data_IF_363479326002
#
_entry.id   IF_363479326002
#
_cell.length_a   1.000
_cell.length_b   1.000
_cell.length_c   1.000
_cell.angle_alpha   90.00
_cell.angle_beta   90.00
_cell.angle_gamma   90.00
#
_symmetry.space_group_name_H-M   'P 1'
#
loop_
_entity.id
_entity.type
_entity.pdbx_description
1 polymer ?
#
# COMPACT_ATOMS: atom_id res chain seq x y z
N UNK A 1 -64.66 59.61 -38.65
CA UNK A 1 -63.70 60.00 -37.75
C UNK A 1 -64.71 60.49 -36.28
N UNK A 2 -63.87 59.65 -35.73
CA UNK A 2 -63.58 60.22 -34.16
C UNK A 2 -64.98 59.49 -33.41
N UNK A 3 -65.29 58.58 -32.35
CA UNK A 3 -65.53 59.16 -30.97
C UNK A 3 -66.03 57.79 -30.29
N UNK A 4 -65.11 56.82 -29.80
CA UNK A 4 -66.00 56.25 -28.65
C UNK A 4 -64.51 56.08 -27.78
N UNK A 5 -64.71 56.33 -26.87
CA UNK A 5 -63.66 56.12 -25.60
C UNK A 5 -64.37 56.88 -24.16
N UNK A 6 -65.30 56.24 -23.61
CA UNK A 6 -66.06 56.48 -22.61
C UNK A 6 -66.40 55.64 -21.87
N UNK A 7 -66.13 54.29 -22.29
CA UNK A 7 -66.98 52.87 -21.51
C UNK A 7 -66.26 51.86 -21.37
N UNK A 8 -64.93 52.14 -20.83
CA UNK A 8 -64.06 51.06 -20.12
C UNK A 8 -63.48 51.11 -18.79
N UNK A 9 -63.59 52.68 -18.32
CA UNK A 9 -63.14 53.14 -16.34
C UNK A 9 -63.90 52.52 -15.83
N UNK A 10 -65.33 52.27 -16.25
CA UNK A 10 -66.52 52.35 -14.24
C UNK A 10 -66.41 50.73 -14.08
N UNK A 11 -65.97 49.73 -14.97
CA UNK A 11 -65.50 48.46 -14.88
C UNK A 11 -64.27 47.76 -13.63
N UNK A 12 -63.79 48.49 -14.14
CA UNK A 12 -62.26 48.21 -13.17
C UNK A 12 -62.12 48.07 -11.82
N UNK A 13 -63.13 49.08 -11.10
CA UNK A 13 -62.99 50.13 -10.08
C UNK A 13 -63.57 49.08 -9.14
N UNK A 14 -64.61 48.54 -9.74
CA UNK A 14 -65.90 47.53 -8.68
C UNK A 14 -65.48 46.15 -8.72
N UNK A 15 -64.29 45.83 -9.92
CA UNK A 15 -64.01 43.93 -9.82
C UNK A 15 -62.79 43.91 -8.69
N UNK A 16 -61.61 44.96 -8.61
CA UNK A 16 -61.05 45.13 -7.43
C UNK A 16 -61.26 44.92 -5.75
N UNK A 17 -62.30 45.78 -5.55
CA UNK A 17 -63.03 45.49 -4.52
C UNK A 17 -64.09 44.30 -3.97
N UNK A 18 -63.98 43.46 -4.81
CA UNK A 18 -64.98 42.00 -4.52
C UNK A 18 -63.71 40.88 -4.64
N UNK A 19 -62.33 41.41 -5.29
CA UNK A 19 -61.17 40.11 -5.07
C UNK A 19 -60.34 40.47 -3.68
N UNK A 20 -60.42 41.57 -3.18
CA UNK A 20 -59.91 42.15 -1.63
C UNK A 20 -60.51 41.35 -0.55
N UNK A 21 -61.72 40.99 -0.96
CA UNK A 21 -62.79 40.80 0.36
C UNK A 21 -62.68 39.38 0.51
N UNK A 22 -62.42 38.88 -0.48
CA UNK A 22 -62.18 36.91 -0.83
C UNK A 22 -61.02 36.32 -0.29
N UNK A 23 -59.85 37.09 0.32
CA UNK A 23 -58.65 36.85 0.72
C UNK A 23 -58.18 36.81 2.25
N UNK A 24 -59.27 37.04 3.15
CA UNK A 24 -59.46 37.05 4.52
C UNK A 24 -60.56 35.75 5.25
N UNK A 25 -60.94 34.85 4.33
CA UNK A 25 -61.28 33.75 5.33
C UNK A 25 -61.21 32.30 4.73
N UNK A 26 -60.12 32.03 4.56
CA UNK A 26 -59.32 30.48 4.55
C UNK A 26 -58.60 30.55 5.10
N UNK A 27 -58.64 30.93 6.22
CA UNK A 27 -58.09 29.86 7.86
C UNK A 27 -58.53 28.21 8.40
N UNK A 28 -58.61 27.59 7.83
CA UNK A 28 -58.81 26.20 7.74
C UNK A 28 -57.26 25.23 8.01
N UNK A 29 -57.02 25.19 9.12
CA UNK A 29 -56.01 23.94 9.91
C UNK A 29 -55.55 23.11 9.11
N UNK A 30 -54.17 23.41 8.56
CA UNK A 30 -52.90 21.98 8.48
C UNK A 30 -52.43 22.73 9.78
N UNK A 31 -52.23 21.74 10.79
CA UNK A 31 -51.63 21.36 11.77
C UNK A 31 -50.92 20.42 11.01
N UNK A 32 -49.67 20.59 10.34
CA UNK A 32 -48.63 19.71 9.68
C UNK A 32 -47.87 19.33 11.03
N UNK A 33 -48.40 18.29 11.67
CA UNK A 33 -47.77 17.09 12.42
C UNK A 33 -46.67 17.26 11.85
N UNK A 34 -45.28 17.81 12.42
CA UNK A 34 -43.74 17.29 12.28
C UNK A 34 -43.74 15.89 12.14
N UNK A 35 -44.04 14.97 11.60
CA UNK A 35 -43.82 13.73 12.14
C UNK A 35 -42.47 13.41 12.83
N UNK A 36 -42.08 13.33 13.84
CA UNK A 36 -40.85 13.27 13.96
C UNK A 36 -39.91 12.14 12.57
N UNK A 37 -38.78 12.49 12.49
CA UNK A 37 -37.72 11.87 10.91
C UNK A 37 -37.63 10.08 11.59
N UNK A 38 -38.45 9.60 11.40
CA UNK A 38 -38.29 8.26 10.82
C UNK A 38 -36.87 7.66 11.78
N UNK A 39 -37.00 6.66 12.82
CA UNK A 39 -35.98 6.10 13.34
C UNK A 39 -34.73 5.10 12.09
N UNK A 40 -33.36 5.50 11.65
CA UNK A 40 -32.86 5.25 10.75
C UNK A 40 -33.28 3.40 10.83
N UNK A 41 -33.10 3.03 9.69
CA UNK A 41 -33.16 1.58 9.48
C UNK A 41 -31.75 0.51 9.91
N UNK A 42 -32.09 -0.98 10.44
CA UNK A 42 -30.99 -1.16 10.32
C UNK A 42 -30.08 -1.54 9.19
N UNK A 43 -30.17 -0.99 8.54
CA UNK A 43 -29.05 -1.23 7.11
C UNK A 43 -29.36 0.03 6.61
N UNK A 44 -29.26 1.02 7.17
CA UNK A 44 -28.92 2.43 6.82
C UNK A 44 -27.36 2.76 7.12
N UNK A 45 -27.02 3.63 6.71
CA UNK A 45 -25.56 4.06 7.12
C UNK A 45 -25.68 4.75 8.16
N UNK A 46 -24.33 5.24 8.92
CA UNK A 46 -24.22 5.86 9.87
C UNK A 46 -24.90 7.19 9.66
N UNK A 47 -25.60 7.77 10.86
CA UNK A 47 -25.66 9.15 10.78
C UNK A 47 -24.63 10.18 11.42
N UNK A 48 -23.89 9.66 11.76
CA UNK A 48 -21.85 10.61 12.91
C UNK A 48 -21.49 10.58 11.91
N UNK A 49 -20.86 9.47 11.49
CA UNK A 49 -19.71 9.23 10.17
C UNK A 49 -18.52 9.62 10.69
N UNK A 50 -18.00 9.42 12.74
CA UNK A 50 -17.61 10.39 12.66
C UNK A 50 -16.68 9.71 13.72
N UNK A 51 -15.53 8.30 13.03
CA UNK A 51 -14.92 8.03 13.58
C UNK A 51 -13.48 8.61 13.87
N UNK A 52 -12.24 7.46 14.52
CA UNK A 52 -10.97 8.03 14.21
C UNK A 52 -9.86 6.71 15.06
N UNK A 53 -9.13 5.89 14.21
CA UNK A 53 -8.29 5.17 14.60
C UNK A 53 -7.82 5.27 15.95
N UNK A 54 -7.62 4.49 16.59
CA UNK A 54 -7.02 4.34 18.05
C UNK A 54 -5.72 3.80 17.85
N UNK A 55 -5.67 2.39 17.57
CA UNK A 55 -4.13 1.92 16.94
C UNK A 55 -4.72 0.49 16.21
N UNK A 56 -3.63 -0.10 15.80
CA UNK A 56 -4.05 -1.41 15.28
C UNK A 56 -3.38 -2.38 15.78
N UNK A 57 -4.62 -2.94 16.55
CA UNK A 57 -4.26 -4.22 17.25
C UNK A 57 -3.77 -5.53 16.54
N UNK A 58 -3.87 -5.95 15.86
CA UNK A 58 -3.35 -6.89 15.00
C UNK A 58 -3.63 -6.80 13.18
N UNK A 59 -2.56 -7.55 12.56
CA UNK A 59 -2.69 -7.26 11.11
C UNK A 59 -4.35 -7.66 10.53
N UNK A 60 -5.03 -8.17 11.38
CA UNK A 60 -6.04 -8.45 10.78
C UNK A 60 -7.32 -7.52 11.95
N UNK A 61 -7.15 -7.18 12.91
CA UNK A 61 -7.58 -6.20 13.76
C UNK A 61 -7.72 -4.84 14.00
N UNK A 62 -8.24 -3.74 14.01
CA UNK A 62 -8.02 -2.53 14.11
C UNK A 62 -8.99 -2.19 15.45
N UNK A 63 -8.65 -0.83 16.27
CA UNK A 63 -9.16 -0.48 17.52
C UNK A 63 -9.69 1.15 16.83
N UNK A 64 -11.16 1.14 16.94
CA UNK A 64 -11.86 2.20 16.15
C UNK A 64 -12.55 3.06 17.21
N UNK A 65 -12.28 4.27 17.54
CA UNK A 65 -13.13 4.87 18.57
C UNK A 65 -14.17 5.81 17.29
N UNK A 66 -15.49 5.21 17.50
CA UNK A 66 -16.63 6.40 16.93
C UNK A 66 -17.50 6.60 18.04
N UNK A 67 -17.86 7.90 17.33
CA UNK A 67 -19.03 8.65 17.91
C UNK A 67 -20.60 8.15 17.36
N UNK A 68 -21.88 7.89 17.95
CA UNK A 68 -22.84 7.54 17.71
C UNK A 68 -23.66 8.56 18.06
N UNK A 69 -25.27 8.81 16.90
CA UNK A 69 -26.04 9.50 17.85
C UNK A 69 -27.30 8.75 17.29
N UNK A 70 -28.52 9.15 18.46
CA UNK A 70 -29.70 9.01 18.09
C UNK A 70 -30.87 9.63 18.89
N UNK A 71 -32.03 8.89 18.99
CA UNK A 71 -33.36 9.33 19.92
C UNK A 71 -33.09 8.73 21.31
N UNK A 72 -32.68 7.44 21.80
CA UNK A 72 -31.91 7.00 22.59
C UNK A 72 -31.10 6.48 22.59
N UNK A 73 -30.03 5.87 23.73
CA UNK A 73 -29.56 5.56 24.16
C UNK A 73 -28.86 3.95 23.09
N UNK A 74 -29.73 3.47 22.96
CA UNK A 74 -29.75 2.19 22.14
C UNK A 74 -29.52 2.14 20.63
N UNK A 75 -30.26 3.27 20.16
CA UNK A 75 -29.86 4.03 18.42
C UNK A 75 -28.30 4.81 18.38
N UNK A 76 -28.21 5.34 19.54
CA UNK A 76 -26.90 5.66 19.28
C UNK A 76 -25.68 4.84 19.40
N UNK A 77 -26.08 3.93 20.33
CA UNK A 77 -24.99 2.86 20.36
C UNK A 77 -24.86 1.63 18.57
N UNK A 78 -26.47 2.08 18.24
CA UNK A 78 -26.28 1.35 16.77
C UNK A 78 -25.91 1.64 15.55
N UNK A 79 -25.84 3.39 15.74
CA UNK A 79 -25.36 4.38 14.97
C UNK A 79 -23.69 4.24 15.66
N UNK A 80 -23.01 4.45 16.76
CA UNK A 80 -21.58 4.40 16.79
C UNK A 80 -20.73 2.78 16.02
N UNK A 81 -21.56 1.94 16.14
CA UNK A 81 -21.49 0.87 15.85
C UNK A 81 -20.96 0.89 14.10
N UNK A 82 -22.08 1.48 13.40
CA UNK A 82 -22.40 1.67 11.79
C UNK A 82 -21.23 2.94 11.48
N UNK A 83 -21.09 3.33 12.33
CA UNK A 83 -20.12 4.96 12.04
C UNK A 83 -18.35 4.14 12.10
N UNK A 84 -17.89 3.49 12.81
CA UNK A 84 -16.51 1.92 13.06
C UNK A 84 -16.39 1.34 11.81
N UNK A 85 -17.54 0.66 11.55
CA UNK A 85 -17.62 -0.74 10.10
C UNK A 85 -17.33 0.91 8.97
N UNK A 86 -18.16 2.09 8.85
CA UNK A 86 -17.97 2.86 7.37
C UNK A 86 -16.56 3.58 7.30
N UNK A 87 -16.01 3.67 8.61
CA UNK A 87 -15.01 4.26 9.04
C UNK A 87 -13.28 3.13 8.05
N UNK A 88 -14.02 2.20 8.44
CA UNK A 88 -12.88 1.54 8.01
C UNK A 88 -13.30 1.38 6.68
N UNK A 89 -14.05 1.06 6.32
CA UNK A 89 -15.01 0.85 4.46
C UNK A 89 -14.37 2.20 3.92
N UNK A 90 -14.53 3.21 3.97
CA UNK A 90 -14.63 4.58 3.49
C UNK A 90 -13.73 5.91 3.74
N UNK A 91 -13.91 5.97 5.39
CA UNK A 91 -13.72 6.59 6.04
C UNK A 91 -11.52 6.46 6.95
N UNK A 92 -11.26 7.31 7.38
CA UNK A 92 -9.80 7.01 7.83
C UNK A 92 -9.00 7.64 6.49
N UNK A 93 -7.74 7.29 6.75
CA UNK A 93 -6.29 7.52 5.70
C UNK A 93 -6.00 6.20 4.92
N UNK A 94 -6.57 5.24 5.86
CA UNK A 94 -6.44 3.62 4.72
C UNK A 94 -8.16 2.95 4.83
N UNK A 95 -9.13 3.69 3.73
CA UNK A 95 -10.08 2.50 3.98
C UNK A 95 -9.44 1.59 3.18
N UNK A 96 -10.44 0.17 3.08
CA UNK A 96 -10.87 -0.89 2.24
C UNK A 96 -11.45 -0.26 0.79
N UNK A 97 -12.26 0.65 0.46
CA UNK A 97 -12.95 1.15 -0.17
C UNK A 97 -11.68 2.02 -1.03
N UNK A 98 -11.13 2.15 -2.00
CA UNK A 98 -9.99 3.03 -2.52
C UNK A 98 -10.44 3.34 -3.34
N UNK A 99 -11.54 2.79 -4.31
CA UNK A 99 -11.78 3.65 -5.43
C UNK A 99 -13.35 3.91 -5.76
N UNK A 100 -13.77 4.79 -6.86
CA UNK A 100 -14.69 5.23 -6.78
C UNK A 100 -15.70 3.75 -7.55
N UNK A 101 -15.18 2.90 -7.82
CA UNK A 101 -15.79 1.58 -8.67
C UNK A 101 -16.81 0.63 -7.43
N UNK A 102 -15.43 0.68 -6.28
CA UNK A 102 -15.19 -0.38 -5.24
C UNK A 102 -16.71 0.89 -4.35
N UNK A 103 -16.64 1.77 -4.15
CA UNK A 103 -17.51 2.41 -3.67
C UNK A 103 -18.86 2.40 -4.22
N UNK A 104 -19.14 2.42 -5.73
CA UNK A 104 -20.22 2.48 -6.40
C UNK A 104 -20.77 0.80 -6.07
N UNK A 105 -19.69 0.06 -6.49
CA UNK A 105 -20.51 -1.37 -6.14
C UNK A 105 -20.86 -1.92 -4.64
N UNK A 106 -20.41 -1.49 -3.75
CA UNK A 106 -20.56 -1.26 -2.15
C UNK A 106 -22.01 -0.83 -2.06
N UNK A 107 -21.96 0.53 -2.80
CA UNK A 107 -23.43 0.97 -2.34
C UNK A 107 -24.50 0.34 -2.73
N UNK A 108 -24.42 -0.34 -3.78
CA UNK A 108 -25.62 -1.64 -4.16
C UNK A 108 -26.14 -2.75 -3.15
N UNK A 109 -24.95 -2.82 -1.95
CA UNK A 109 -24.87 -3.92 -0.98
C UNK A 109 -24.87 -3.22 0.45
N UNK A 110 -24.83 -1.92 0.61
CA UNK A 110 -24.61 -1.11 1.95
C UNK A 110 -25.43 -1.91 2.66
N UNK A 111 -26.87 -2.01 2.39
CA UNK A 111 -27.61 -2.72 3.53
C UNK A 111 -27.46 -4.13 3.91
N UNK A 112 -26.57 -4.52 3.40
CA UNK A 112 -26.40 -6.02 3.85
C UNK A 112 -25.12 -6.08 5.09
N UNK A 113 -24.42 -4.78 4.47
CA UNK A 113 -23.22 -5.02 5.51
C UNK A 113 -23.63 -3.81 7.41
N UNK A 114 -24.32 -2.98 6.69
CA UNK A 114 -24.93 -2.23 8.00
C UNK A 114 -25.59 -2.67 9.04
N UNK A 115 -26.57 -4.07 8.12
CA UNK A 115 -27.29 -4.74 8.79
C UNK A 115 -27.50 -5.85 9.63
N UNK A 116 -25.86 -5.96 9.42
CA UNK A 116 -24.90 -7.38 10.02
C UNK A 116 -23.53 -6.89 10.52
N UNK A 117 -23.46 -5.38 11.18
CA UNK A 117 -22.23 -4.87 11.89
C UNK A 117 -21.94 -5.58 13.04
N UNK A 118 -22.26 -5.79 13.88
CA UNK A 118 -21.73 -7.22 14.54
C UNK A 118 -21.04 -8.48 14.23
N UNK A 119 -21.31 -8.51 12.81
CA UNK A 119 -20.48 -9.85 12.45
C UNK A 119 -19.15 -9.27 11.91
N UNK A 120 -18.74 -7.68 12.04
CA UNK A 120 -17.12 -7.29 11.88
C UNK A 120 -16.54 -6.88 13.20
N UNK A 121 -17.52 -6.70 14.04
CA UNK A 121 -17.01 -6.59 15.32
C UNK A 121 -16.74 -7.36 16.40
N UNK A 122 -15.34 -7.60 16.99
CA UNK A 122 -14.83 -8.82 17.53
C UNK A 122 -15.05 -7.79 18.87
N UNK A 123 -15.07 -6.84 19.22
CA UNK A 123 -14.91 -6.49 21.08
C UNK A 123 -15.65 -5.26 20.99
N UNK A 124 -16.46 -4.92 22.09
CA UNK A 124 -17.06 -3.58 22.26
C UNK A 124 -16.53 -3.03 23.86
N UNK A 125 -15.72 -1.76 23.60
CA UNK A 125 -15.10 -0.96 24.51
C UNK A 125 -16.24 -0.72 25.61
N UNK A 126 -16.15 -0.01 26.70
CA UNK A 126 -16.83 0.67 28.05
C UNK A 126 -17.31 1.93 27.07
N UNK A 127 -18.17 2.90 27.30
CA UNK A 127 -18.75 4.19 26.53
C UNK A 127 -17.42 4.98 27.49
N UNK A 128 -16.96 5.83 26.64
CA UNK A 128 -15.94 6.51 26.79
C UNK A 128 -16.75 7.98 27.30
N UNK A 129 -17.92 8.17 26.71
CA UNK A 129 -18.15 9.67 26.27
C UNK A 129 -19.61 9.71 26.60
N UNK A 130 -20.25 10.36 27.38
CA UNK A 130 -21.92 10.19 26.63
C UNK A 130 -22.45 11.72 27.28
N UNK A 131 -23.61 12.35 26.64
CA UNK A 131 -24.43 13.54 26.29
C UNK A 131 -25.53 13.58 26.00
N UNK A 132 -26.22 14.52 26.35
CA UNK A 132 -27.90 14.65 25.52
C UNK A 132 -27.98 15.89 25.26
N UNK A 133 -27.41 15.92 23.69
CA UNK A 133 -27.48 17.47 23.89
C UNK A 133 -29.04 17.97 22.73
N UNK A 134 -29.93 18.43 23.22
CA UNK A 134 -31.57 18.44 23.04
C UNK A 134 -32.33 17.07 23.28
N UNK A 135 -32.96 16.60 21.86
CA UNK A 135 -33.51 15.19 21.35
C UNK A 135 -32.55 14.43 21.28
N UNK A 136 -31.39 14.36 20.99
CA UNK A 136 -30.19 13.69 21.06
C UNK A 136 -29.21 13.08 21.67
N UNK A 137 -28.83 11.64 22.10
CA UNK A 137 -28.16 11.50 22.75
C UNK A 137 -26.82 10.99 21.99
N UNK A 138 -25.65 11.35 22.48
CA UNK A 138 -24.39 11.52 22.20
C UNK A 138 -23.31 10.36 22.68
N UNK A 139 -23.14 9.46 21.97
CA UNK A 139 -22.02 8.29 22.47
C UNK A 139 -20.91 8.74 21.93
N UNK A 140 -20.04 8.10 22.70
CA UNK A 140 -18.54 7.79 21.88
C UNK A 140 -17.98 6.58 22.78
N UNK A 141 -17.60 5.77 21.76
CA UNK A 141 -17.08 4.23 22.57
C UNK A 141 -15.62 3.78 21.67
N UNK A 142 -15.06 2.55 21.74
CA UNK A 142 -14.32 1.73 21.10
C UNK A 142 -14.99 0.89 20.65
N UNK A 143 -14.43 0.00 19.68
CA UNK A 143 -14.84 -0.93 18.57
C UNK A 143 -13.36 -1.26 18.11
N UNK A 144 -13.35 -3.04 18.30
CA UNK A 144 -12.19 -3.55 17.44
C UNK A 144 -13.12 -4.28 16.60
N UNK A 145 -12.28 -3.82 15.02
CA UNK A 145 -12.99 -4.83 13.89
C UNK A 145 -12.48 -5.52 13.62
N UNK A 146 -12.83 -6.89 13.08
CA UNK A 146 -12.05 -7.49 12.06
C UNK A 146 -12.07 -7.43 10.76
N UNK A 147 -10.59 -7.00 10.14
CA UNK A 147 -11.08 -7.04 9.12
C UNK A 147 -10.55 -7.78 7.86
N UNK A 148 -10.00 -8.97 8.51
CA UNK A 148 -10.24 -10.31 7.26
C UNK A 148 -11.43 -10.56 6.69
N UNK A 149 -12.79 -10.87 8.12
CA UNK A 149 -14.43 -10.94 7.99
C UNK A 149 -14.62 -9.76 6.86
N UNK A 150 -14.36 -9.00 7.15
CA UNK A 150 -14.81 -7.86 6.17
C UNK A 150 -14.43 -7.81 4.97
N UNK A 151 -13.14 -7.86 4.67
CA UNK A 151 -12.48 -8.46 3.37
C UNK A 151 -13.02 -9.32 2.56
N UNK A 152 -12.73 -10.77 3.21
CA UNK A 152 -13.40 -11.67 2.52
C UNK A 152 -15.40 -11.24 1.96
N UNK A 153 -15.86 -11.13 2.68
CA UNK A 153 -17.32 -10.50 2.28
C UNK A 153 -17.31 -9.75 1.01
N UNK A 154 -16.30 -8.44 1.25
CA UNK A 154 -16.62 -7.79 0.24
C UNK A 154 -15.39 -8.50 -1.28
N UNK A 155 -14.75 -9.59 -1.16
CA UNK A 155 -14.35 -10.27 -2.15
C UNK A 155 -15.18 -11.05 -2.55
N UNK A 156 -15.83 -12.06 -1.78
CA UNK A 156 -17.28 -12.63 -2.29
C UNK A 156 -18.40 -12.24 -3.05
N UNK A 157 -18.73 -10.96 -2.67
CA UNK A 157 -19.77 -10.13 -3.35
C UNK A 157 -18.92 -9.21 -4.70
N UNK A 158 -17.97 -9.62 -4.98
CA UNK A 158 -16.95 -9.17 -6.45
C UNK A 158 -16.80 -7.44 -6.08
N UNK A 159 -16.85 -6.62 -5.10
CA UNK A 159 -16.42 -5.80 -4.27
C UNK A 159 -15.48 -5.01 -4.65
N UNK A 160 -14.35 -5.53 -4.02
CA UNK A 160 -12.92 -5.65 -4.40
C UNK A 160 -12.54 -7.04 -4.87
N UNK A 161 -11.10 -7.23 -5.07
CA UNK A 161 -10.77 -8.36 -5.87
C UNK A 161 -9.73 -9.06 -4.83
N UNK A 162 -9.86 -10.74 -5.04
CA UNK A 162 -8.77 -11.03 -4.50
C UNK A 162 -7.23 -10.36 -4.33
N UNK A 163 -6.72 -10.60 -3.60
CA UNK A 163 -5.32 -10.17 -3.25
C UNK A 163 -4.53 -10.93 -3.86
N UNK A 164 -5.15 -11.98 -4.05
CA UNK A 164 -4.68 -13.37 -5.15
C UNK A 164 -4.01 -12.54 -6.69
N UNK A 165 -5.25 -11.95 -6.55
CA UNK A 165 -4.91 -11.84 -8.42
C UNK A 165 -3.83 -10.46 -8.45
N UNK A 166 -3.38 -9.67 -7.82
CA UNK A 166 -2.16 -8.65 -8.46
C UNK A 166 -0.97 -9.82 -8.06
N UNK A 167 -0.36 -10.62 -6.79
CA UNK A 167 0.32 -11.46 -6.67
C UNK A 167 0.62 -12.76 -8.22
N UNK A 168 -0.60 -13.39 -8.78
CA UNK A 168 -0.58 -13.85 -9.33
C UNK A 168 -0.32 -13.61 -10.81
N UNK A 169 -0.96 -12.26 -10.94
CA UNK A 169 -0.73 -11.52 -12.60
C UNK A 169 0.65 -11.51 -12.65
N UNK A 170 1.33 -11.49 -12.05
CA UNK A 170 2.90 -10.89 -11.85
C UNK A 170 3.46 -11.89 -10.95
N UNK A 171 4.77 -12.92 -11.58
CA UNK A 171 5.47 -13.80 -10.79
C UNK A 171 6.11 -13.22 -9.61
N UNK A 172 5.71 -13.93 -8.61
CA UNK A 172 5.17 -13.31 -7.25
C UNK A 172 6.66 -13.00 -6.57
N UNK A 173 6.96 -11.62 -6.66
CA UNK A 173 8.79 -11.36 -6.44
C UNK A 173 9.06 -11.64 -4.72
N UNK A 174 9.98 -11.96 -4.55
CA UNK A 174 10.70 -11.79 -3.54
C UNK A 174 10.95 -10.41 -3.21
N UNK A 175 10.70 -9.62 -2.03
CA UNK A 175 10.75 -8.26 -1.66
C UNK A 175 11.43 -8.49 -0.34
N UNK A 176 12.80 -7.73 -0.27
CA UNK A 176 13.49 -7.12 1.05
C UNK A 176 12.88 -6.10 1.29
N UNK A 177 12.60 -5.62 2.55
CA UNK A 177 12.54 -4.15 3.04
C UNK A 177 14.09 -4.30 4.49
N UNK A 178 14.36 -3.37 3.74
CA UNK A 178 15.63 -3.21 4.31
C UNK A 178 16.09 -1.50 4.98
N UNK A 179 16.20 -1.05 5.91
CA UNK A 179 16.54 -0.20 6.18
C UNK A 179 17.46 0.90 6.03
N UNK A 180 17.36 2.34 5.45
CA UNK A 180 18.65 3.40 4.75
C UNK A 180 19.63 3.38 6.21
N UNK A 181 18.67 3.70 7.11
CA UNK A 181 19.37 4.43 8.69
C UNK A 181 19.18 3.37 9.80
N UNK A 182 19.60 3.36 10.49
CA UNK A 182 19.99 2.27 11.87
C UNK A 182 18.71 2.94 13.06
N UNK A 183 17.80 4.37 12.46
CA UNK A 183 16.98 5.08 13.24
C UNK A 183 15.83 3.75 14.53
N UNK A 184 15.30 3.68 15.38
CA UNK A 184 14.32 3.21 15.80
C UNK A 184 13.34 3.21 14.97
N UNK A 185 12.99 4.30 14.59
CA UNK A 185 11.81 4.56 13.86
C UNK A 185 11.72 4.03 12.31
N UNK A 186 13.03 3.79 11.61
CA UNK A 186 12.77 3.46 10.16
C UNK A 186 12.94 1.79 10.46
N UNK A 187 13.36 0.95 11.91
CA UNK A 187 12.52 -0.05 11.87
C UNK A 187 11.81 -0.75 12.15
N UNK A 188 10.93 0.55 13.12
CA UNK A 188 9.67 0.10 12.93
C UNK A 188 8.75 0.45 12.34
N UNK A 189 9.08 1.39 10.42
CA UNK A 189 8.63 1.60 9.99
C UNK A 189 8.51 0.29 9.11
N UNK A 190 9.97 -0.36 9.15
CA UNK A 190 10.41 -1.65 7.97
C UNK A 190 9.13 -2.37 8.79
N UNK A 191 9.10 -2.98 9.87
CA UNK A 191 8.05 -3.80 10.23
C UNK A 191 7.23 -3.45 9.70
N UNK A 192 6.04 -2.78 10.24
CA UNK A 192 4.78 -2.25 9.81
C UNK A 192 4.84 -2.33 8.23
N UNK A 193 5.66 -2.24 7.52
CA UNK A 193 5.61 -2.06 5.86
C UNK A 193 5.46 -3.69 5.54
N UNK A 194 6.51 -4.19 6.10
CA UNK A 194 6.54 -5.69 5.54
C UNK A 194 5.38 -6.82 5.88
N UNK A 195 4.82 -6.22 7.57
CA UNK A 195 3.48 -6.98 7.47
C UNK A 195 2.42 -6.17 6.78
N UNK A 196 2.44 -5.65 5.97
CA UNK A 196 1.72 -4.36 4.93
C UNK A 196 1.37 -5.53 3.52
N UNK A 197 3.10 -5.60 3.14
CA UNK A 197 3.47 -6.31 1.85
C UNK A 197 2.85 -7.99 1.86
N UNK A 198 3.20 -8.63 3.53
CA UNK A 198 2.87 -10.14 3.38
C UNK A 198 1.42 -10.05 3.26
N UNK A 199 0.55 -9.22 3.99
CA UNK A 199 -1.13 -9.34 3.86
C UNK A 199 -1.22 -9.14 2.77
N UNK A 200 -0.20 -8.46 1.98
CA UNK A 200 -1.12 -8.42 0.03
C UNK A 200 -0.20 -9.89 -0.47
N UNK A 201 0.47 -10.94 -0.10
CA UNK A 201 0.27 -11.84 -0.88
C UNK A 201 1.81 -11.77 -1.32
N UNK A 202 2.55 -10.71 -0.82
CA UNK A 202 4.22 -11.01 -1.36
C UNK A 202 5.19 -11.81 -0.41
N UNK A 203 5.85 -12.10 -1.00
CA UNK A 203 7.20 -13.11 -0.48
C UNK A 203 8.30 -12.12 0.29
N UNK A 204 8.09 -11.67 1.54
CA UNK A 204 8.46 -10.33 2.41
C UNK A 204 9.92 -11.15 3.23
N UNK A 205 11.20 -10.74 3.04
CA UNK A 205 12.24 -10.86 3.58
C UNK A 205 12.51 -9.68 4.68
N UNK A 206 12.97 -9.64 6.02
CA UNK A 206 13.06 -8.77 6.73
C UNK A 206 14.65 -9.00 7.24
N UNK A 207 15.03 -7.56 6.77
CA UNK A 207 16.69 -7.64 6.94
C UNK A 207 17.72 -6.83 7.38
N UNK A 208 18.09 -7.08 8.59
CA UNK A 208 18.48 -6.04 9.26
C UNK A 208 19.91 -5.01 9.03
N UNK A 209 20.13 -4.04 8.81
CA UNK A 209 21.13 -3.47 7.91
C UNK A 209 22.57 -3.96 8.69
N UNK A 210 22.51 -4.38 10.08
CA UNK A 210 23.59 -5.28 11.32
C UNK A 210 24.02 -6.34 10.27
N UNK A 211 23.42 -7.30 9.74
CA UNK A 211 23.89 -8.39 9.04
C UNK A 211 25.34 -8.54 8.12
N UNK A 212 26.13 -9.36 8.56
CA UNK A 212 27.56 -9.32 8.09
C UNK A 212 27.34 -9.33 6.45
N UNK A 213 27.53 -8.63 5.34
CA UNK A 213 27.88 -8.70 4.13
C UNK A 213 28.74 -10.04 3.87
N UNK A 214 28.72 -10.84 3.43
CA UNK A 214 29.40 -11.85 2.80
C UNK A 214 30.60 -11.46 1.66
N UNK A 215 31.94 -11.89 1.96
CA UNK A 215 33.01 -11.09 1.66
C UNK A 215 32.74 -11.83 -0.09
N UNK A 216 32.26 -13.30 -0.54
CA UNK A 216 31.86 -13.33 -1.86
C UNK A 216 31.38 -12.20 -2.79
N UNK A 217 30.32 -11.40 -1.74
CA UNK A 217 29.44 -10.55 -2.53
C UNK A 217 30.25 -9.48 -2.58
N UNK A 218 31.03 -9.10 -1.65
CA UNK A 218 31.69 -7.96 -1.67
C UNK A 218 32.65 -7.93 -2.46
N UNK A 219 33.67 -8.71 -2.52
CA UNK A 219 34.79 -9.00 -3.91
C UNK A 219 33.78 -9.10 -5.15
N UNK A 220 32.76 -9.66 -5.71
CA UNK A 220 32.20 -10.21 -6.90
C UNK A 220 31.42 -8.54 -7.01
N UNK A 221 31.05 -7.55 -6.33
CA UNK A 221 30.37 -6.14 -6.80
C UNK A 221 31.27 -5.19 -6.48
N UNK A 222 32.67 -5.71 -5.81
CA UNK A 222 33.99 -4.86 -5.56
C UNK A 222 34.81 -4.07 -7.33
N UNK A 223 34.27 -4.69 -8.37
CA UNK A 223 34.32 -4.18 -9.88
C UNK A 223 33.59 -2.68 -10.42
N UNK A 224 32.10 -3.04 -9.88
CA UNK A 224 31.31 -2.01 -9.59
C UNK A 224 31.44 -0.54 -9.45
N UNK A 225 32.32 -0.85 -8.50
CA UNK A 225 32.55 0.18 -7.26
C UNK A 225 32.62 0.19 -6.22
N UNK A 226 32.23 1.64 -5.43
CA UNK A 226 31.17 1.86 -4.01
C UNK A 226 30.08 1.58 -3.72
N UNK A 227 29.94 0.05 -3.56
CA UNK A 227 28.13 0.10 -3.56
C UNK A 227 27.21 0.77 -2.49
N UNK A 228 25.94 0.57 -2.81
CA UNK A 228 24.65 1.08 -1.39
C UNK A 228 25.26 -0.61 -0.04
N UNK A 229 25.34 -0.50 1.10
CA UNK A 229 25.37 -1.57 1.78
C UNK A 229 24.06 -1.99 1.65
N UNK A 230 23.00 -1.24 1.23
CA UNK A 230 20.79 -2.00 1.25
C UNK A 230 21.36 -3.29 -0.04
N UNK A 231 21.99 -2.65 -1.26
CA UNK A 231 22.13 -2.86 -2.65
C UNK A 231 22.64 -4.53 -2.00
N UNK A 232 24.03 -4.09 -1.57
CA UNK A 232 24.33 -6.09 -1.12
C UNK A 232 24.08 -6.64 -0.21
N UNK A 233 23.00 -6.37 1.04
CA UNK A 233 22.53 -7.06 1.59
C UNK A 233 21.18 -7.63 0.69
N UNK A 234 20.79 -7.10 -0.22
CA UNK A 234 19.61 -7.64 -1.14
C UNK A 234 20.07 -8.65 -1.95
N UNK A 235 21.42 -8.56 -2.64
CA UNK A 235 22.15 -9.58 -3.72
C UNK A 235 22.60 -10.46 -2.19
N UNK A 236 23.03 -10.39 -1.30
CA UNK A 236 23.03 -11.86 -0.62
C UNK A 236 21.52 -12.45 -0.01
N UNK A 237 20.73 -11.61 0.22
CA UNK A 237 19.04 -12.72 0.27
C UNK A 237 18.63 -12.90 -0.88
N UNK A 238 19.11 -12.94 -1.91
CA UNK A 238 18.48 -13.57 -3.06
C UNK A 238 17.36 -12.40 -3.21
N UNK A 239 16.80 -11.59 -2.65
CA UNK A 239 15.55 -10.56 -3.18
C UNK A 239 15.62 -10.02 -4.99
N UNK A 240 14.24 -10.35 -5.22
CA UNK A 240 14.00 -10.11 -6.77
C UNK A 240 14.22 -8.29 -6.36
N UNK A 241 13.41 -7.73 -5.25
CA UNK A 241 12.90 -6.56 -5.47
C UNK A 241 13.61 -6.02 -3.97
N UNK A 242 14.31 -5.11 -3.94
CA UNK A 242 14.28 -4.50 -2.34
C UNK A 242 14.12 -3.18 -2.14
N UNK A 243 13.66 -3.01 -1.20
CA UNK A 243 12.82 -1.49 -0.87
C UNK A 243 13.50 -1.26 0.56
N UNK A 244 14.32 0.38 0.46
CA UNK A 244 15.07 0.88 1.45
C UNK A 244 13.81 1.67 1.98
N UNK A 245 14.02 1.84 3.15
CA UNK A 245 12.81 2.56 4.21
C UNK A 245 13.82 3.69 4.97
N UNK A 246 13.13 4.89 4.96
CA UNK A 246 13.48 5.69 6.22
C UNK A 246 12.49 6.21 6.59
N UNK A 247 12.32 6.53 7.92
CA UNK A 247 11.80 7.24 9.12
C UNK A 247 11.81 8.41 9.48
N UNK A 248 11.09 9.59 10.10
CA UNK A 248 11.19 10.55 10.63
C UNK A 248 10.04 11.17 11.44
N UNK A 249 10.16 11.42 12.66
CA UNK A 249 8.87 12.31 13.60
C UNK A 249 9.41 13.71 13.56
N UNK A 250 8.30 14.60 13.28
CA UNK A 250 8.36 15.57 13.53
C UNK A 250 7.95 16.43 14.64
N UNK A 251 7.95 17.19 15.77
CA UNK A 251 6.84 17.48 16.87
C UNK A 251 7.00 19.11 16.54
N UNK A 252 5.40 19.32 17.48
CA UNK A 252 5.58 21.17 17.08
C UNK A 252 4.59 21.07 18.82
N UNK A 253 4.87 22.46 19.76
CA UNK A 253 4.18 22.54 20.56
C UNK A 253 3.06 23.76 20.28
N UNK A 254 1.60 23.29 20.47
CA UNK A 254 0.63 24.10 19.67
C UNK A 254 -0.20 24.49 21.23
N UNK A 255 -0.30 25.59 21.76
CA UNK A 255 -1.07 25.94 23.09
C UNK A 255 -1.35 25.10 24.61
N UNK A 256 -0.08 24.78 24.67
CA UNK A 256 0.66 23.57 25.62
C UNK A 256 0.50 22.26 25.45
N UNK A 257 0.20 21.72 23.99
CA UNK A 257 0.06 20.23 23.74
C UNK A 257 1.55 20.17 22.33
N UNK A 258 1.89 18.94 22.88
CA UNK A 258 2.44 18.45 21.62
C UNK A 258 1.93 17.62 20.76
N UNK A 259 2.15 18.43 19.51
CA UNK A 259 1.49 18.06 18.18
C UNK A 259 2.79 16.90 17.53
N UNK A 260 2.47 15.92 17.22
CA UNK A 260 3.30 15.03 16.29
C UNK A 260 2.67 14.48 14.89
N UNK A 261 4.01 14.44 14.21
CA UNK A 261 3.59 13.70 12.79
C UNK A 261 4.69 12.98 12.19
N UNK A 262 4.76 11.70 11.73
CA UNK A 262 5.26 10.68 11.26
C UNK A 262 5.76 11.03 9.30
N UNK A 263 6.74 10.62 8.87
CA UNK A 263 6.99 10.88 7.78
C UNK A 263 7.71 8.96 7.10
N UNK A 264 7.31 8.66 6.49
CA UNK A 264 7.52 7.18 6.00
C UNK A 264 7.66 7.27 4.55
N UNK A 265 9.79 7.24 4.06
CA UNK A 265 9.80 7.11 2.40
C UNK A 265 10.22 6.01 2.46
N UNK A 266 9.81 5.64 1.06
CA UNK A 266 9.97 3.67 0.86
C UNK A 266 10.60 4.20 -0.57
N UNK A 267 11.85 3.55 -1.24
CA UNK A 267 12.22 3.49 -2.64
C UNK A 267 12.52 2.29 -3.07
N UNK A 268 11.81 1.68 -3.89
CA UNK A 268 11.80 0.53 -4.66
C UNK A 268 12.93 0.05 -5.68
N UNK A 269 13.73 -0.89 -5.81
CA UNK A 269 14.54 -1.00 -6.79
C UNK A 269 14.68 -2.37 -7.17
N UNK A 270 14.98 -3.06 -8.60
CA UNK A 270 15.17 -4.05 -9.15
C UNK A 270 16.20 -4.81 -8.72
N UNK A 271 17.09 -5.59 -7.83
CA UNK A 271 18.07 -5.91 -7.51
C UNK A 271 19.08 -6.11 -8.53
N UNK A 272 18.67 -7.17 -9.62
CA UNK A 272 19.51 -7.69 -10.83
C UNK A 272 20.18 -6.32 -11.16
N UNK A 273 19.52 -5.06 -11.21
CA UNK A 273 19.71 -4.08 -12.53
C UNK A 273 20.18 -2.83 -11.45
N UNK A 274 19.50 -2.46 -10.41
CA UNK A 274 19.74 -1.45 -9.70
C UNK A 274 19.07 -0.44 -10.25
N UNK A 275 18.17 -0.49 -11.25
CA UNK A 275 16.92 0.37 -11.39
C UNK A 275 16.05 0.68 -10.29
N UNK A 276 15.56 1.87 -10.33
CA UNK A 276 14.21 2.41 -9.55
C UNK A 276 13.23 1.89 -9.91
N UNK A 277 12.18 0.96 -8.77
CA UNK A 277 10.80 0.57 -9.66
C UNK A 277 9.93 1.69 -9.37
N UNK A 278 10.37 2.68 -7.89
CA UNK A 278 9.08 3.31 -7.45
C UNK A 278 10.19 4.22 -6.51
N UNK A 279 8.86 5.46 -5.87
CA UNK A 279 9.50 5.69 -4.66
C UNK A 279 8.13 6.35 -4.24
N UNK A 280 7.96 6.72 -2.82
CA UNK A 280 6.85 6.93 -2.62
C UNK A 280 6.83 7.29 -0.71
N UNK A 281 6.28 8.36 -0.25
CA UNK A 281 6.27 9.18 0.74
C UNK A 281 5.13 8.83 1.08
N UNK A 282 4.80 8.61 2.80
CA UNK A 282 3.44 8.23 3.12
C UNK A 282 3.67 9.52 4.63
N UNK A 283 2.83 9.61 5.15
CA UNK A 283 2.81 10.85 6.18
C UNK A 283 1.29 10.47 7.13
N UNK A 284 1.30 10.69 8.64
CA UNK A 284 0.39 10.59 8.96
C UNK A 284 0.16 11.58 9.85
N UNK A 285 -1.27 11.76 10.40
CA UNK A 285 -2.17 12.67 10.42
C UNK A 285 -1.49 13.29 11.99
N UNK A 286 -1.42 15.10 12.21
CA UNK A 286 -0.62 15.36 13.18
C UNK A 286 -1.44 15.22 14.01
N UNK A 287 -1.13 14.76 15.36
CA UNK A 287 -2.65 14.66 16.49
C UNK A 287 -0.99 14.50 17.87
N UNK A 288 -1.52 14.90 18.83
CA UNK A 288 -1.26 14.78 20.54
C UNK A 288 -1.17 12.80 20.60
N UNK A 289 0.03 12.49 20.73
CA UNK A 289 -0.29 11.05 20.72
C UNK A 289 1.45 10.65 22.20
N UNK A 290 0.62 9.14 22.60
CA UNK A 290 2.07 9.71 24.26
C UNK A 290 2.84 8.23 23.48
N UNK A 291 3.19 8.30 22.19
CA UNK A 291 4.41 7.22 21.33
C UNK A 291 3.98 7.43 20.06
N UNK A 292 5.38 7.47 19.38
CA UNK A 292 5.48 7.15 17.72
C UNK A 292 4.79 6.12 17.29
N UNK A 293 4.21 4.64 17.70
CA UNK A 293 3.99 3.59 16.77
C UNK A 293 3.06 4.14 16.29
N UNK A 294 1.87 4.63 16.92
CA UNK A 294 0.66 4.84 15.82
C UNK A 294 1.18 5.90 14.35
N UNK A 295 1.72 6.35 14.72
CA UNK A 295 1.54 7.59 13.66
C UNK A 295 3.10 6.90 12.21
N UNK A 296 3.88 6.63 12.83
CA UNK A 296 4.93 5.64 12.21
C UNK A 296 3.66 4.44 11.14
N UNK A 297 2.80 4.04 12.06
CA UNK A 297 2.09 2.64 11.12
C UNK A 297 1.27 3.37 10.35
N UNK A 298 1.04 4.75 10.68
CA UNK A 298 -0.36 5.00 9.53
C UNK A 298 0.75 5.58 8.15
N UNK A 299 2.29 6.19 8.56
CA UNK A 299 2.92 6.90 7.61
C UNK A 299 3.53 5.49 6.64
N UNK A 300 3.60 4.62 7.25
CA UNK A 300 4.19 3.43 6.74
C UNK A 300 3.41 3.02 6.07
N UNK A 301 1.84 2.83 6.33
CA UNK A 301 0.98 2.00 5.46
C UNK A 301 0.55 2.80 4.32
N UNK A 302 0.65 4.01 4.39
CA UNK A 302 0.34 4.79 3.02
C UNK A 302 0.92 4.76 2.39
N UNK A 303 2.73 5.15 2.92
CA UNK A 303 3.75 4.80 1.62
C UNK A 303 3.77 3.43 0.97
N UNK A 304 3.24 2.48 1.81
CA UNK A 304 3.62 1.06 1.36
C UNK A 304 2.00 1.23 -0.19
N UNK A 305 1.27 1.77 0.66
CA UNK A 305 -0.05 1.71 -0.78
C UNK A 305 0.03 2.45 -2.18
N UNK A 306 0.99 3.37 -1.73
CA UNK A 306 1.34 4.40 -2.95
C UNK A 306 2.52 3.74 -3.52
N UNK A 307 3.71 2.90 -3.37
CA UNK A 307 4.41 2.43 -3.63
C UNK A 307 4.39 1.28 -4.33
N UNK A 308 3.06 0.51 -3.64
CA UNK A 308 2.49 -0.83 -4.54
C UNK A 308 2.55 -0.71 -5.91
N UNK A 309 1.38 0.52 -6.16
CA UNK A 309 0.46 0.72 -7.24
C UNK A 309 1.74 1.28 -7.95
N UNK A 310 2.91 2.15 -7.80
CA UNK A 310 4.06 2.05 -8.75
C UNK A 310 4.62 0.88 -9.30
N UNK A 311 4.69 0.10 -7.93
CA UNK A 311 5.29 -1.10 -8.00
C UNK A 311 4.88 -2.37 -9.39
N UNK A 312 3.76 -2.33 -9.00
CA UNK A 312 3.00 -3.58 -10.12
C UNK A 312 3.36 -3.39 -11.56
N UNK A 313 3.00 -1.75 -11.56
CA UNK A 313 3.16 -1.38 -13.31
C UNK A 313 4.14 -1.71 -14.26
N UNK A 314 5.67 -1.31 -12.98
CA UNK A 314 7.43 -1.42 -13.17
C UNK A 314 7.43 -3.24 -13.31
N UNK A 315 7.17 -3.76 -12.31
CA UNK A 315 7.54 -4.60 -11.85
C UNK A 315 6.81 -6.13 -13.56
N UNK A 316 5.51 -5.54 -13.90
CA UNK A 316 4.95 -6.22 -15.20
C UNK A 316 6.03 -5.44 -16.23
N UNK A 317 6.26 -4.46 -16.76
CA UNK A 317 7.38 -4.36 -17.63
C UNK A 317 8.37 -4.86 -17.69
N UNK A 318 9.00 -5.23 -16.56
CA UNK A 318 10.58 -5.70 -16.21
C UNK A 318 9.94 -7.40 -16.41
N UNK A 319 8.94 -7.93 -15.74
CA UNK A 319 8.57 -8.99 -16.16
C UNK A 319 8.27 -9.98 -18.23
N UNK A 320 7.83 -8.78 -19.04
CA UNK A 320 7.35 -8.82 -19.90
C UNK A 320 8.47 -8.97 -20.75
N UNK A 321 9.69 -8.47 -20.12
CA UNK A 321 11.06 -8.40 -21.22
C UNK A 321 12.19 -9.99 -20.97
N UNK A 322 11.44 -10.56 -19.99
CA UNK A 322 12.42 -11.74 -19.41
C UNK A 322 12.82 -11.22 -18.30
N UNK A 323 13.61 -12.14 -17.38
CA UNK A 323 14.25 -11.65 -15.86
C UNK A 323 15.54 -11.60 -15.82
N UNK A 324 15.97 -10.30 -15.37
CA UNK A 324 17.23 -9.99 -15.44
C UNK A 324 18.63 -10.80 -14.32
N UNK A 325 19.39 -10.77 -13.89
CA UNK A 325 19.98 -11.68 -13.43
C UNK A 325 21.58 -10.68 -14.05
N UNK A 326 22.07 -10.83 -12.73
CA UNK A 326 23.53 -9.79 -12.20
C UNK A 326 24.34 -10.74 -12.15
N UNK A 327 25.19 -10.95 -13.20
CA UNK A 327 26.40 -11.99 -13.20
C UNK A 327 27.69 -11.60 -13.06
N UNK A 328 28.41 -11.97 -11.63
CA UNK A 328 29.91 -12.08 -12.31
C UNK A 328 30.78 -12.70 -12.38
N UNK A 329 31.66 -13.13 -13.74
CA UNK A 329 32.53 -13.91 -13.91
C UNK A 329 34.21 -13.63 -13.87
N UNK A 330 34.59 -14.72 -13.73
CA UNK A 330 35.90 -14.21 -13.28
C UNK A 330 36.65 -15.52 -13.99
N UNK A 331 38.03 -15.53 -14.41
CA UNK A 331 39.08 -16.61 -14.91
C UNK A 331 39.96 -17.10 -13.82
N UNK A 332 40.29 -18.20 -13.36
CA UNK A 332 41.72 -18.58 -13.41
C UNK A 332 42.88 -18.31 -13.58
N UNK A 333 44.14 -17.58 -12.76
CA UNK A 333 45.07 -17.92 -13.20
C UNK A 333 45.54 -18.80 -14.39
N UNK A 334 45.97 -19.08 -15.74
CA UNK A 334 46.28 -19.80 -17.18
C UNK A 334 45.23 -20.09 -17.89
N UNK A 335 43.80 -19.64 -17.53
CA UNK A 335 42.39 -19.78 -18.29
C UNK A 335 42.63 -18.74 -19.49
N UNK A 336 43.72 -17.81 -19.38
CA UNK A 336 44.04 -16.54 -20.40
C UNK A 336 42.91 -16.13 -20.68
N UNK A 337 42.50 -14.94 -21.67
CA UNK A 337 41.55 -13.74 -21.86
C UNK A 337 40.16 -14.77 -22.07
N UNK A 338 39.55 -14.51 -21.21
CA UNK A 338 38.30 -15.12 -21.39
C UNK A 338 36.91 -13.84 -22.35
N UNK A 339 37.47 -12.93 -21.79
CA UNK A 339 36.43 -11.52 -22.59
C UNK A 339 35.66 -11.68 -23.55
N UNK A 340 36.09 -12.42 -24.49
CA UNK A 340 35.21 -12.19 -26.25
C UNK A 340 34.35 -13.98 -25.57
N UNK A 341 35.06 -14.72 -25.60
CA UNK A 341 34.53 -16.17 -25.49
C UNK A 341 33.09 -16.01 -24.21
N UNK A 342 33.27 -15.19 -23.28
CA UNK A 342 32.24 -15.02 -22.33
C UNK A 342 31.20 -14.03 -22.88
N UNK A 343 31.77 -13.34 -23.80
CA UNK A 343 30.52 -11.94 -24.60
C UNK A 343 30.01 -12.92 -25.00
N UNK A 344 30.46 -14.00 -25.82
CA UNK A 344 29.93 -14.35 -27.14
C UNK A 344 28.93 -15.63 -26.40
N UNK A 345 28.81 -16.20 -25.63
CA UNK A 345 27.89 -17.41 -24.14
C UNK A 345 27.10 -16.65 -24.03
N UNK A 346 27.13 -15.63 -23.46
CA UNK A 346 26.02 -14.57 -22.82
C UNK A 346 25.38 -13.90 -24.14
N UNK A 347 25.69 -13.44 -24.99
CA UNK A 347 24.58 -13.33 -25.61
C UNK A 347 23.97 -14.16 -26.89
N UNK A 348 24.51 -15.37 -26.45
CA UNK A 348 23.89 -16.67 -27.09
C UNK A 348 23.01 -17.16 -26.71
N UNK A 349 22.95 -17.18 -25.66
CA UNK A 349 21.78 -17.54 -24.21
C UNK A 349 21.01 -16.80 -23.42
N UNK A 350 20.90 -15.93 -23.76
CA UNK A 350 20.19 -14.79 -23.25
C UNK A 350 20.10 -13.60 -24.14
N UNK A 351 18.81 -12.85 -24.39
CA UNK A 351 18.07 -11.86 -25.53
C UNK A 351 19.19 -10.77 -25.12
N UNK A 352 19.33 -10.54 -24.34
CA UNK A 352 20.39 -9.21 -23.84
C UNK A 352 21.41 -9.32 -23.12
N UNK A 353 22.20 -9.41 -23.57
CA UNK A 353 24.02 -9.53 -21.96
C UNK A 353 24.70 -7.21 -22.13
N UNK A 354 24.45 -7.07 -21.11
CA UNK A 354 25.25 -5.95 -21.23
C UNK A 354 26.45 -5.99 -20.13
N UNK A 355 27.74 -5.52 -20.61
CA UNK A 355 28.43 -5.62 -19.69
C UNK A 355 28.78 -4.15 -18.74
N UNK A 356 28.66 -4.03 -17.36
CA UNK A 356 28.77 -3.10 -16.86
C UNK A 356 30.00 -2.28 -16.42
N UNK A 357 30.91 -3.56 -15.89
CA UNK A 357 32.26 -3.45 -15.36
C UNK A 357 33.27 -4.78 -16.07
N UNK A 358 35.15 -4.23 -16.13
CA UNK A 358 35.35 -5.17 -16.59
C UNK A 358 36.98 -4.83 -15.63
N UNK A 359 37.59 -6.15 -15.16
CA UNK A 359 38.65 -6.37 -14.72
C UNK A 359 39.76 -6.41 -15.75
N UNK A 360 41.27 -7.37 -15.13
CA UNK A 360 41.88 -7.77 -16.05
C UNK A 360 41.46 -9.37 -16.16
N UNK A 361 40.53 -10.08 -15.33
CA UNK A 361 40.21 -11.33 -15.41
C UNK A 361 38.96 -11.12 -15.18
N UNK A 362 38.23 -10.42 -14.49
CA UNK A 362 36.97 -10.60 -14.21
C UNK A 362 35.66 -9.43 -14.55
N UNK A 363 34.84 -9.83 -14.27
CA UNK A 363 33.17 -9.00 -15.65
C UNK A 363 31.86 -8.72 -15.13
N UNK A 364 31.69 -7.85 -14.92
CA UNK A 364 30.05 -7.79 -14.32
C UNK A 364 29.37 -7.53 -15.44
N UNK A 365 28.06 -8.23 -15.07
CA UNK A 365 27.26 -8.29 -16.35
C UNK A 365 25.78 -8.40 -15.96
N UNK A 366 25.04 -7.64 -16.44
CA UNK A 366 23.56 -7.77 -16.88
C UNK A 366 22.76 -8.51 -17.66
N UNK A 367 22.84 -9.45 -17.47
CA UNK A 367 21.89 -10.94 -18.16
C UNK A 367 20.49 -10.60 -18.54
N UNK A 368 19.68 -10.39 -19.68
CA UNK A 368 18.05 -10.46 -19.61
C UNK A 368 17.71 -11.94 -20.50
N UNK A 369 17.21 -12.72 -19.71
CA UNK A 369 17.10 -14.18 -20.38
C UNK A 369 15.97 -15.05 -20.14
N UNK A 370 15.55 -15.53 -21.11
CA UNK A 370 14.37 -16.40 -20.46
C UNK A 370 14.75 -17.88 -19.62
N UNK A 371 15.08 -17.86 -18.61
CA UNK A 371 15.29 -18.71 -17.83
C UNK A 371 14.53 -18.73 -16.86
N UNK A 372 14.15 -19.71 -15.95
CA UNK A 372 13.29 -19.91 -14.93
C UNK A 372 13.50 -19.18 -13.80
N UNK A 373 15.03 -19.47 -13.20
CA UNK A 373 15.93 -19.01 -11.91
C UNK A 373 17.61 -19.29 -12.51
N UNK A 374 18.31 -18.84 -11.48
CA UNK A 374 19.79 -18.80 -11.65
C UNK A 374 20.31 -19.77 -11.78
N UNK A 375 20.29 -21.64 -11.32
CA UNK A 375 20.57 -22.73 -11.54
C UNK A 375 20.07 -23.18 -13.20
N UNK A 376 19.01 -22.97 -13.58
CA UNK A 376 19.03 -22.79 -15.30
C UNK A 376 19.34 -22.10 -15.84
N UNK A 377 19.71 -20.75 -15.66
CA UNK A 377 20.61 -20.34 -16.20
C UNK A 377 21.93 -20.90 -16.19
N UNK A 378 22.80 -21.44 -15.20
CA UNK A 378 24.06 -21.85 -15.09
C UNK A 378 23.99 -23.10 -16.28
N UNK A 379 23.26 -24.02 -15.57
CA UNK A 379 23.30 -24.62 -16.72
C UNK A 379 23.22 -24.24 -18.57
N UNK A 380 22.71 -23.63 -18.79
CA UNK A 380 22.36 -22.91 -19.98
C UNK A 380 23.71 -22.44 -19.96
N UNK A 381 24.30 -22.19 -19.27
CA UNK A 381 25.45 -20.96 -19.95
C UNK A 381 26.91 -22.45 -19.51
N UNK A 382 26.72 -23.23 -19.26
CA UNK A 382 27.76 -24.56 -18.99
C UNK A 382 27.51 -25.47 -20.42
N UNK A 383 25.99 -25.37 -20.61
CA UNK A 383 25.62 -26.31 -21.73
C UNK A 383 26.37 -25.86 -23.56
N UNK A 384 26.45 -24.36 -23.07
CA UNK A 384 26.55 -23.61 -24.45
C UNK A 384 28.08 -22.89 -24.28
N UNK A 385 29.14 -23.64 -23.40
CA UNK A 385 30.57 -22.49 -23.44
C UNK A 385 31.63 -23.60 -23.89
N UNK A 386 32.46 -22.99 -24.66
CA UNK A 386 33.07 -22.88 -25.79
C UNK A 386 34.59 -22.63 -25.61
N UNK A 387 35.08 -22.06 -24.58
CA UNK A 387 36.23 -21.69 -23.87
C UNK A 387 36.71 -22.20 -23.23
N UNK A 388 38.39 -21.89 -22.92
CA UNK A 388 39.24 -22.28 -22.23
C UNK A 388 38.56 -22.63 -20.96
N UNK A 389 38.95 -23.95 -20.52
CA UNK A 389 38.56 -24.44 -19.16
C UNK A 389 36.86 -25.07 -19.14
N UNK A 390 36.44 -25.03 -18.40
CA UNK A 390 35.13 -24.99 -17.43
C UNK A 390 34.44 -24.09 -16.63
N UNK A 391 33.04 -23.63 -16.55
CA UNK A 391 32.36 -23.07 -15.71
C UNK A 391 32.24 -23.83 -14.47
N UNK A 392 32.87 -22.57 -13.53
CA UNK A 392 32.36 -23.47 -12.22
C UNK A 392 31.49 -21.95 -11.46
N UNK A 393 30.76 -22.98 -10.44
CA UNK A 393 29.48 -22.03 -9.46
C UNK A 393 30.47 -21.58 -8.35
N UNK A 394 30.44 -20.62 -7.91
CA UNK A 394 30.78 -20.03 -6.53
C UNK A 394 29.77 -19.44 -5.65
N UNK A 395 29.21 -18.42 -6.65
CA UNK A 395 27.56 -18.35 -5.55
C UNK A 395 26.65 -17.88 -6.30
N UNK A 396 25.49 -18.08 -6.09
CA UNK A 396 24.26 -18.01 -6.12
C UNK A 396 22.77 -17.66 -5.37
N UNK A 397 22.77 -16.75 -5.84
CA UNK A 397 20.83 -15.92 -4.65
C UNK A 397 20.44 -14.90 -5.86
N UNK A 398 18.99 -15.62 -5.45
CA UNK A 398 17.84 -14.99 -6.17
C UNK A 398 18.02 -14.61 -7.77
N UNK A 399 18.49 -13.61 -8.15
CA UNK A 399 19.06 -13.17 -9.60
C UNK A 399 20.25 -12.88 -9.64
N UNK A 400 21.03 -12.96 -8.57
CA UNK A 400 22.91 -13.13 -8.51
C UNK A 400 23.40 -13.86 -8.66
N UNK A 401 24.22 -14.04 -9.78
CA UNK A 401 25.43 -15.28 -10.03
C UNK A 401 26.52 -15.05 -10.09
N UNK A 402 27.43 -15.65 -9.47
CA UNK A 402 29.14 -15.83 -9.22
C UNK A 402 29.82 -16.55 -9.78
N UNK A 403 30.03 -16.61 -10.99
CA UNK A 403 30.80 -18.20 -11.91
C UNK A 403 32.47 -17.47 -11.93
N UNK A 404 33.09 -18.67 -12.01
CA UNK A 404 34.65 -18.62 -12.44
C UNK A 404 34.96 -20.03 -13.24
N UNK A 405 35.53 -19.05 -14.18
CA UNK A 405 36.01 -20.33 -14.97
C UNK A 405 37.89 -20.75 -14.67
N UNK A 406 37.81 -22.08 -14.79
CA UNK A 406 38.89 -23.20 -14.33
C UNK A 406 38.82 -24.03 -15.02
N UNK A 407 40.35 -24.64 -14.55
CA UNK A 407 40.84 -25.88 -14.90
C UNK A 407 39.89 -27.16 -14.16
N UNK A 408 39.84 -26.47 -12.35
CA UNK A 408 40.01 -27.14 -11.44
C UNK A 408 38.64 -26.79 -10.85
N UNK A 409 37.98 -27.71 -9.87
CA UNK A 409 36.93 -27.01 -9.10
C UNK A 409 37.52 -26.61 -7.45
N UNK A 410 38.04 -25.25 -7.06
CA UNK A 410 38.55 -24.56 -6.41
C UNK A 410 37.45 -23.32 -6.03
N UNK A 411 37.55 -23.07 -5.25
CA UNK A 411 36.01 -22.28 -4.31
C UNK A 411 36.55 -20.94 -4.37
N UNK A 412 38.01 -20.79 -4.65
CA UNK A 412 38.18 -19.34 -4.66
C UNK A 412 37.91 -18.50 -5.76
N UNK A 413 37.73 -17.09 -5.51
CA UNK A 413 37.62 -15.92 -6.69
C UNK A 413 38.71 -15.23 -6.20
N UNK A 414 39.49 -15.38 -7.42
CA UNK A 414 40.39 -13.82 -7.82
C UNK A 414 39.97 -12.87 -8.56
N UNK A 415 40.25 -11.86 -7.77
CA UNK A 415 39.72 -10.63 -8.36
C UNK A 415 40.29 -9.36 -8.38
N UNK A 416 41.53 -9.29 -9.61
CA UNK A 416 42.61 -8.42 -9.28
C UNK A 416 42.56 -6.54 -9.78
#
# INVERSE_FOLDING_TARGET
MTRTTACRLRFHLLLMCLLATLLLLIGCSSSSSKKAPAAPAAGDPPISRQAVLIESYSASEVLVRATGLGHSMSEARQDARKAALWFVLMGGNTPLLNDQTQRQAFARHEQHFYSRVMDYITHEGEILSRRTDGKQDRIERAFRINLDTLRNDLIARNIISSTSSLAAQVSNPQISVITADRSTHSIQAATVFSEYLQRRGFRVVVTDASERINQVVQQATALSGTLDPTYLLALQTGSDIYIAITAETASRTLAGNTLSQATVTATAYYTATGNQLGAATGYSTERVVSGSGAILGEAANDSADKLLNQLTASWQRESAQGRSYKVVASAEPGVGDISRPIHQLFSQVCSQARRNAAGSSSFDYILTCESRDVMDLLFKLEDHWRGPGRIFRVMDSGAFLVIRIGFTDSDDIIIE
#
